data_IF_569344026465
#
_entry.id   IF_569344026465
#
_cell.length_a   1.000
_cell.length_b   1.000
_cell.length_c   1.000
_cell.angle_alpha   90.00
_cell.angle_beta   90.00
_cell.angle_gamma   90.00
#
_symmetry.space_group_name_H-M   'P 1'
#
loop_
_entity.id
_entity.type
_entity.pdbx_description
1 polymer ?
#
# COMPACT_ATOMS: atom_id res chain seq x y z
N UNK A 1 23.63 -70.64 -40.09
CA UNK A 1 24.97 -70.17 -39.52
C UNK A 1 23.96 -68.60 -39.71
N UNK A 2 23.83 -68.22 -38.40
CA UNK A 2 23.62 -66.89 -37.07
C UNK A 2 22.70 -65.64 -37.68
N UNK A 3 22.05 -65.24 -36.92
CA UNK A 3 21.74 -64.86 -35.67
C UNK A 3 21.45 -63.37 -35.02
N UNK A 4 20.44 -62.94 -34.31
CA UNK A 4 20.20 -61.90 -33.49
C UNK A 4 19.84 -60.61 -34.08
N UNK A 5 18.56 -60.26 -33.67
CA UNK A 5 18.22 -58.79 -33.26
C UNK A 5 19.03 -58.15 -32.38
N UNK A 6 18.28 -56.66 -33.21
CA UNK A 6 18.27 -55.97 -32.17
C UNK A 6 17.56 -54.66 -31.20
N UNK A 7 16.59 -54.93 -30.28
CA UNK A 7 15.86 -53.85 -30.13
C UNK A 7 16.42 -52.29 -29.56
N UNK A 8 15.60 -50.83 -29.82
CA UNK A 8 16.07 -50.07 -28.94
C UNK A 8 14.63 -50.17 -27.66
N UNK A 9 15.20 -49.49 -26.41
CA UNK A 9 14.43 -49.24 -25.69
C UNK A 9 14.00 -48.20 -25.37
N UNK A 10 12.47 -48.38 -24.75
CA UNK A 10 11.51 -47.27 -24.36
C UNK A 10 12.00 -46.30 -23.44
N UNK A 11 11.27 -45.27 -23.81
CA UNK A 11 11.14 -43.92 -23.14
C UNK A 11 9.60 -43.50 -22.53
N UNK A 12 9.36 -44.05 -21.28
CA UNK A 12 7.89 -43.48 -21.30
C UNK A 12 7.80 -42.17 -21.08
N UNK A 13 6.95 -41.79 -22.37
CA UNK A 13 6.17 -40.19 -22.50
C UNK A 13 5.21 -40.29 -21.13
N UNK A 14 5.65 -39.02 -20.82
CA UNK A 14 4.88 -38.17 -19.37
C UNK A 14 3.53 -38.07 -20.19
N UNK A 15 2.93 -38.54 -20.01
CA UNK A 15 0.94 -37.95 -20.43
C UNK A 15 0.92 -36.26 -19.68
N UNK A 16 0.83 -35.39 -20.10
CA UNK A 16 0.36 -34.71 -20.00
C UNK A 16 -0.89 -34.78 -19.16
N UNK A 17 -1.24 -34.13 -17.94
CA UNK A 17 -2.63 -34.62 -17.13
C UNK A 17 -3.81 -33.43 -17.71
N UNK A 18 -4.96 -33.82 -18.30
CA UNK A 18 -5.86 -32.76 -18.61
C UNK A 18 -5.80 -31.49 -17.96
N UNK A 19 -5.81 -30.35 -18.39
CA UNK A 19 -5.66 -29.07 -17.36
C UNK A 19 -7.15 -28.65 -16.20
N UNK A 20 -7.99 -29.33 -16.51
CA UNK A 20 -8.90 -29.55 -15.72
C UNK A 20 -9.21 -30.57 -14.15
N UNK A 21 -8.49 -31.51 -15.00
CA UNK A 21 -8.04 -33.12 -13.81
C UNK A 21 -7.02 -31.99 -12.57
N UNK A 22 -6.11 -31.34 -12.96
CA UNK A 22 -5.27 -31.34 -12.29
C UNK A 22 -5.48 -29.80 -10.86
N UNK A 23 -6.35 -29.09 -11.28
CA UNK A 23 -6.88 -28.16 -10.57
C UNK A 23 -7.83 -28.51 -9.29
N UNK A 24 -8.44 -30.04 -9.27
CA UNK A 24 -9.06 -30.26 -7.90
C UNK A 24 -8.13 -30.75 -7.36
N UNK A 25 -7.08 -31.18 -7.54
CA UNK A 25 -5.87 -32.04 -6.83
C UNK A 25 -5.36 -31.38 -5.48
N UNK A 26 -5.44 -30.04 -5.81
CA UNK A 26 -4.30 -29.52 -4.86
C UNK A 26 -5.50 -28.41 -3.71
N UNK A 27 -4.86 -28.66 -2.57
CA UNK A 27 -5.56 -27.93 -1.50
C UNK A 27 -5.81 -26.55 -1.54
N UNK A 28 -6.61 -25.58 -1.04
CA UNK A 28 -6.67 -24.39 -1.19
C UNK A 28 -5.49 -23.67 -1.03
N UNK A 29 -4.80 -22.75 -1.16
CA UNK A 29 -3.49 -21.73 -1.14
C UNK A 29 -3.58 -20.67 0.35
N UNK A 30 -2.95 -20.92 1.09
CA UNK A 30 -2.63 -20.33 2.18
C UNK A 30 -1.50 -19.69 1.89
N UNK A 31 -1.96 -18.00 2.14
CA UNK A 31 -0.93 -17.09 2.35
C UNK A 31 -1.09 -16.13 3.43
N UNK A 32 -0.01 -15.97 4.16
CA UNK A 32 -0.05 -15.02 5.59
C UNK A 32 0.98 -13.66 4.80
N UNK A 33 0.23 -12.87 5.80
CA UNK A 33 0.01 -11.22 5.45
C UNK A 33 1.27 -10.49 6.32
N UNK A 34 2.18 -10.04 6.71
CA UNK A 34 3.04 -9.53 7.44
C UNK A 34 3.46 -7.71 7.52
N UNK A 35 2.34 -7.31 7.70
CA UNK A 35 1.87 -6.01 7.63
C UNK A 35 1.68 -5.21 8.84
N UNK A 36 2.01 -4.98 9.81
CA UNK A 36 1.85 -4.66 11.28
C UNK A 36 2.31 -3.69 11.93
N UNK A 37 1.54 -2.71 13.08
CA UNK A 37 2.18 -1.85 13.69
C UNK A 37 1.45 -0.09 13.17
N UNK A 38 1.72 -0.15 12.19
CA UNK A 38 1.04 1.31 11.70
C UNK A 38 0.08 1.21 10.30
N UNK A 39 -0.84 2.03 9.72
CA UNK A 39 -1.97 2.19 9.03
C UNK A 39 -1.00 1.79 7.20
N UNK A 40 0.34 2.40 7.48
CA UNK A 40 1.32 2.77 6.28
C UNK A 40 1.78 1.15 5.90
N UNK A 41 1.77 0.25 6.86
CA UNK A 41 2.05 -1.10 6.47
C UNK A 41 0.53 -2.40 6.29
N UNK A 42 -0.34 -1.99 7.49
CA UNK A 42 -1.29 -3.06 7.41
C UNK A 42 -2.47 -2.29 6.07
N UNK A 43 -2.63 -1.01 5.54
CA UNK A 43 -3.62 -0.79 4.67
C UNK A 43 -3.17 -1.36 3.12
N UNK A 44 -1.88 -1.42 2.67
CA UNK A 44 -1.18 -2.34 1.68
C UNK A 44 -1.24 -3.51 2.15
N UNK A 45 -0.99 -4.67 3.23
CA UNK A 45 -1.50 -5.47 3.16
C UNK A 45 -3.15 -6.01 3.00
N UNK A 46 -3.91 -5.47 3.40
CA UNK A 46 -5.16 -5.71 3.05
C UNK A 46 -5.52 -5.33 1.40
N UNK A 47 -5.11 -4.13 0.72
CA UNK A 47 -5.36 -3.71 -0.55
C UNK A 47 -5.09 -5.60 -1.39
N UNK A 48 -3.92 -6.04 -0.63
CA UNK A 48 -3.43 -7.07 -1.39
C UNK A 48 -4.18 -8.27 -0.96
N UNK A 49 -4.49 -8.17 0.20
CA UNK A 49 -5.86 -9.36 0.65
C UNK A 49 -6.99 -9.05 -0.30
N UNK A 50 -7.19 -7.77 -0.26
CA UNK A 50 -8.62 -8.04 -1.61
C UNK A 50 -8.06 -8.54 -3.08
N UNK A 51 -7.06 -8.24 -3.30
CA UNK A 51 -6.51 -8.34 -4.73
C UNK A 51 -6.50 -9.98 -4.23
N UNK A 52 -5.94 -10.57 -3.74
CA UNK A 52 -5.78 -12.27 -3.58
C UNK A 52 -6.80 -12.64 -3.67
N UNK A 53 -8.33 -12.09 -3.02
CA UNK A 53 -9.32 -12.88 -2.60
C UNK A 53 -9.89 -12.49 -3.84
N UNK A 54 -9.96 -11.89 -5.06
CA UNK A 54 -10.61 -11.07 -5.96
C UNK A 54 -10.18 -12.43 -6.95
N UNK A 55 -8.35 -12.71 -7.60
CA UNK A 55 -7.89 -13.54 -8.36
C UNK A 55 -8.13 -15.12 -7.70
N UNK A 56 -8.59 -15.04 -6.36
CA UNK A 56 -8.44 -16.87 -6.36
C UNK A 56 -9.40 -16.95 -4.94
N UNK A 57 -11.20 -16.76 -4.70
CA UNK A 57 -11.66 -17.00 -3.58
C UNK A 57 -11.52 -18.11 -2.90
N UNK A 58 -10.61 -19.20 -3.08
CA UNK A 58 -10.88 -20.23 -2.15
C UNK A 58 -9.20 -19.86 -1.55
N UNK A 59 -8.13 -19.11 -1.78
CA UNK A 59 -7.49 -18.62 -0.78
C UNK A 59 -7.38 -18.35 0.51
N UNK A 60 -7.14 -18.92 1.11
CA UNK A 60 -6.65 -18.50 2.59
C UNK A 60 -5.86 -17.87 3.15
N UNK A 61 -6.72 -16.73 3.51
CA UNK A 61 -5.86 -15.46 3.82
C UNK A 61 -5.27 -15.38 5.66
N UNK A 62 -4.11 -15.29 6.17
CA UNK A 62 -4.06 -15.16 7.22
C UNK A 62 -3.00 -14.05 7.64
N UNK A 63 -3.37 -12.70 8.62
CA UNK A 63 -2.54 -11.58 8.75
C UNK A 63 -2.07 -11.77 10.13
N UNK A 64 -0.81 -11.29 9.70
CA UNK A 64 -0.02 -11.46 11.14
C UNK A 64 0.20 -10.13 11.98
N UNK A 65 -0.38 -10.12 13.52
CA UNK A 65 -0.49 -8.77 13.85
C UNK A 65 0.13 -9.06 15.35
N UNK A 66 -0.31 -7.48 16.10
CA UNK A 66 0.14 -7.54 17.59
C UNK A 66 -0.96 -6.96 18.16
N UNK A 67 -0.82 -6.96 19.76
CA UNK A 67 -2.07 -7.29 19.86
C UNK A 67 -2.51 -5.46 20.52
N UNK A 68 -1.82 -4.70 20.11
CA UNK A 68 -1.84 -3.56 20.31
C UNK A 68 -1.89 -2.90 18.96
N UNK A 69 -1.69 -3.08 17.60
CA UNK A 69 -1.69 -2.26 16.47
C UNK A 69 -2.92 -1.85 16.17
N UNK A 70 -3.39 -1.39 14.83
CA UNK A 70 -4.46 -1.12 14.42
C UNK A 70 -5.07 -2.40 13.21
N UNK A 71 -4.15 -3.52 13.16
CA UNK A 71 -4.66 -4.62 12.09
C UNK A 71 -5.64 -5.33 13.50
N UNK A 72 -5.70 -5.48 14.70
CA UNK A 72 -6.64 -6.15 15.43
C UNK A 72 -8.26 -5.85 15.08
N UNK A 73 -8.41 -4.09 14.23
CA UNK A 73 -9.37 -4.22 14.18
C UNK A 73 -10.11 -3.89 12.69
N UNK A 74 -8.85 -3.80 11.98
CA UNK A 74 -8.85 -3.62 10.39
C UNK A 74 -8.99 -5.12 9.63
N UNK A 75 -8.18 -5.56 10.24
CA UNK A 75 -8.56 -6.87 9.66
C UNK A 75 -9.49 -8.26 9.36
N UNK A 76 -10.12 -8.04 11.10
CA UNK A 76 -11.66 -8.82 11.07
C UNK A 76 -12.15 -8.08 10.76
N UNK A 77 -12.36 -7.04 10.75
CA UNK A 77 -13.55 -6.03 9.96
C UNK A 77 -13.77 -6.27 8.28
N UNK A 78 -12.29 -6.58 7.55
CA UNK A 78 -12.51 -7.36 6.60
C UNK A 78 -12.63 -8.44 6.27
N UNK A 79 -12.61 -9.19 7.13
CA UNK A 79 -13.31 -10.81 7.20
C UNK A 79 -11.86 -11.79 6.92
N UNK A 80 -10.78 -10.76 7.31
CA UNK A 80 -9.71 -12.03 7.17
C UNK A 80 -9.47 -12.52 8.57
N UNK A 81 -8.61 -13.74 8.92
CA UNK A 81 -8.11 -14.46 9.79
C UNK A 81 -6.71 -13.47 10.24
N UNK A 82 -6.83 -13.10 11.58
CA UNK A 82 -5.61 -12.36 12.60
C UNK A 82 -4.95 -13.50 13.46
N UNK A 83 -3.82 -13.69 13.39
CA UNK A 83 -3.06 -14.65 14.35
C UNK A 83 -1.99 -13.33 14.84
N UNK A 84 -1.88 -13.48 16.47
CA UNK A 84 -0.75 -12.27 17.24
C UNK A 84 0.40 -13.19 17.27
N UNK A 85 1.31 -12.32 16.97
CA UNK A 85 2.76 -12.21 17.41
C UNK A 85 3.45 -11.33 18.22
N UNK A 86 4.44 -11.80 19.14
CA UNK A 86 5.21 -11.04 19.91
C UNK A 86 5.45 -9.70 19.44
N UNK A 87 5.05 -8.00 19.57
CA UNK A 87 5.89 -7.63 18.62
C UNK A 87 7.48 -7.50 18.98
N UNK A 88 8.06 -7.07 18.13
CA UNK A 88 9.46 -6.75 17.71
C UNK A 88 9.67 -5.53 17.04
N UNK A 89 9.83 -4.35 17.95
CA UNK A 89 10.11 -2.99 18.17
C UNK A 89 11.30 -2.70 17.80
N UNK A 90 12.33 -2.86 16.75
CA UNK A 90 13.03 -2.76 16.78
C UNK A 90 13.82 -0.96 16.90
N UNK A 91 14.68 -0.81 18.34
CA UNK A 91 14.72 0.77 18.65
C UNK A 91 15.57 1.25 17.90
N UNK A 92 15.37 2.48 17.89
CA UNK A 92 16.27 4.15 16.99
C UNK A 92 17.68 4.07 17.39
N UNK A 93 17.82 4.09 19.44
CA UNK A 93 18.84 3.87 19.86
C UNK A 93 19.38 3.25 20.35
N UNK A 94 20.85 3.35 20.91
CA UNK A 94 21.16 1.86 21.95
C UNK A 94 20.04 2.38 23.26
N UNK A 95 19.60 1.67 23.92
CA UNK A 95 18.43 1.66 24.78
C UNK A 95 18.96 0.07 25.93
N UNK A 96 18.51 -0.02 27.08
CA UNK A 96 18.16 -1.38 27.78
C UNK A 96 17.88 -1.90 27.08
N UNK A 97 16.17 -1.88 25.99
CA UNK A 97 15.20 -2.52 25.32
C UNK A 97 16.17 -3.27 24.58
N UNK A 98 17.43 -3.10 24.01
CA UNK A 98 18.52 -3.67 23.06
C UNK A 98 18.89 -4.81 23.50
N UNK A 99 18.76 -5.45 25.15
CA UNK A 99 19.58 -6.18 25.30
C UNK A 99 18.22 -7.78 25.32
N UNK A 100 16.59 -6.79 25.36
CA UNK A 100 15.99 -7.60 25.58
C UNK A 100 15.69 -8.53 24.25
N UNK A 101 15.94 -7.71 22.97
CA UNK A 101 15.60 -8.07 21.76
C UNK A 101 15.82 -9.13 21.27
N UNK A 102 17.36 -10.02 21.64
CA UNK A 102 17.29 -11.26 20.87
C UNK A 102 16.17 -12.11 21.20
N UNK A 103 16.01 -12.12 22.74
CA UNK A 103 14.92 -12.75 23.31
C UNK A 103 13.82 -12.69 22.89
N UNK A 104 13.19 -11.42 22.52
CA UNK A 104 11.89 -10.90 22.01
C UNK A 104 11.93 -11.87 20.85
N UNK A 105 12.69 -11.16 19.78
CA UNK A 105 12.95 -11.90 18.32
C UNK A 105 12.76 -13.14 18.32
N UNK A 106 13.43 -13.86 19.24
CA UNK A 106 13.16 -15.63 19.47
C UNK A 106 12.17 -16.22 19.51
N UNK A 107 11.57 -15.75 20.21
CA UNK A 107 10.09 -16.01 20.92
C UNK A 107 9.08 -15.59 19.65
N UNK A 108 9.29 -14.35 19.06
CA UNK A 108 8.49 -14.10 17.92
C UNK A 108 8.55 -14.75 17.17
N UNK A 109 9.90 -15.77 16.87
CA UNK A 109 10.20 -16.62 15.84
C UNK A 109 9.57 -17.67 15.87
N UNK A 110 9.02 -17.91 17.43
CA UNK A 110 8.65 -19.37 17.28
C UNK A 110 6.96 -19.51 17.62
N UNK A 111 6.75 -18.61 17.83
CA UNK A 111 5.37 -18.26 17.54
C UNK A 111 5.32 -18.14 16.04
N UNK A 112 5.74 -17.09 15.14
CA UNK A 112 5.12 -17.10 13.70
C UNK A 112 5.58 -18.59 13.11
N UNK A 113 6.26 -19.05 13.36
CA UNK A 113 6.94 -20.46 13.06
C UNK A 113 5.55 -22.17 13.87
N UNK A 114 5.04 -21.21 14.54
CA UNK A 114 3.87 -21.83 14.83
C UNK A 114 2.18 -21.61 14.21
N UNK A 115 2.08 -20.76 13.85
CA UNK A 115 1.54 -20.08 13.05
C UNK A 115 1.36 -20.86 11.59
N UNK A 116 2.14 -20.63 11.03
CA UNK A 116 3.01 -20.80 9.43
C UNK A 116 2.82 -22.32 9.35
N UNK A 117 3.17 -22.95 10.32
CA UNK A 117 2.77 -25.07 10.30
C UNK A 117 0.97 -24.69 10.65
N UNK A 118 0.31 -24.30 11.55
CA UNK A 118 -1.22 -24.34 11.78
C UNK A 118 -1.96 -24.13 10.86
N UNK A 119 -1.75 -22.93 10.12
CA UNK A 119 -2.24 -22.64 8.88
C UNK A 119 -1.63 -23.40 7.67
N UNK A 120 -0.90 -23.66 7.72
CA UNK A 120 -0.16 -24.55 6.44
C UNK A 120 0.23 -23.43 5.23
N UNK A 121 0.86 -22.52 5.82
CA UNK A 121 1.13 -21.29 4.82
C UNK A 121 1.84 -21.87 3.59
N UNK A 122 1.73 -21.51 2.61
CA UNK A 122 2.25 -22.04 1.05
C UNK A 122 2.86 -20.86 0.69
N UNK A 123 2.88 -19.33 1.11
CA UNK A 123 3.73 -17.68 0.84
C UNK A 123 3.59 -17.10 1.79
N UNK A 124 4.79 -16.26 2.26
CA UNK A 124 4.51 -14.75 3.13
C UNK A 124 4.83 -13.73 2.16
N UNK A 125 4.14 -13.19 2.46
CA UNK A 125 3.81 -11.60 1.88
C UNK A 125 4.14 -10.42 3.34
N UNK A 126 5.63 -9.96 3.00
CA UNK A 126 5.55 -9.18 3.94
C UNK A 126 6.23 -7.32 3.50
N UNK A 127 5.09 -6.22 4.50
CA UNK A 127 4.92 -5.28 4.24
C UNK A 127 6.09 -4.49 4.41
N UNK A 128 6.85 -4.70 5.90
CA UNK A 128 7.57 -4.38 6.90
C UNK A 128 6.58 -4.46 8.14
N UNK A 129 7.08 -3.37 9.07
CA UNK A 129 6.64 -3.47 10.10
C UNK A 129 7.04 -4.11 11.47
N UNK A 130 6.77 -4.80 12.76
CA UNK A 130 7.02 -4.83 13.56
C UNK A 130 6.51 -6.76 13.80
N UNK A 131 6.13 -6.76 12.47
CA UNK A 131 5.64 -8.85 12.49
C UNK A 131 6.33 -8.87 10.93
N UNK A 132 7.16 -8.09 10.45
CA UNK A 132 7.51 -8.56 9.13
C UNK A 132 8.90 -9.28 9.20
N UNK A 133 10.05 -8.80 10.08
CA UNK A 133 11.26 -9.70 10.66
C UNK A 133 10.68 -10.77 11.12
N UNK A 134 9.98 -11.36 12.46
CA UNK A 134 10.11 -12.49 12.77
C UNK A 134 9.31 -13.56 11.77
N UNK A 135 8.34 -13.00 10.94
CA UNK A 135 8.27 -13.73 9.96
C UNK A 135 8.84 -14.21 8.94
N UNK A 136 9.42 -13.22 8.12
CA UNK A 136 11.23 -13.86 7.11
C UNK A 136 11.94 -14.71 7.79
N UNK A 137 12.22 -15.08 9.29
CA UNK A 137 13.05 -15.47 10.24
C UNK A 137 12.23 -17.01 10.48
N UNK A 138 11.05 -16.49 10.29
CA UNK A 138 10.38 -17.72 10.67
C UNK A 138 10.12 -18.58 9.37
N UNK A 139 9.97 -18.09 8.23
CA UNK A 139 9.79 -18.09 6.62
C UNK A 139 10.86 -19.91 6.02
N UNK A 140 12.42 -19.23 7.28
CA UNK A 140 13.62 -19.65 6.97
C UNK A 140 13.40 -20.97 7.09
N UNK A 141 13.54 -21.79 6.14
CA UNK A 141 14.20 -23.34 6.53
C UNK A 141 15.00 -23.76 7.28
N UNK A 142 14.77 -24.71 8.29
CA UNK A 142 15.96 -24.60 9.74
C UNK A 142 16.43 -25.92 9.27
N UNK A 143 15.76 -27.43 8.63
CA UNK A 143 16.18 -28.68 8.15
C UNK A 143 15.67 -28.79 7.01
N UNK A 144 16.44 -29.61 6.13
CA UNK A 144 15.82 -30.73 5.34
C UNK A 144 14.35 -31.11 5.09
N UNK A 145 14.02 -31.71 6.52
CA UNK A 145 12.87 -31.94 6.96
C UNK A 145 11.50 -30.76 7.16
N UNK A 146 12.45 -29.51 7.20
CA UNK A 146 11.60 -28.35 7.49
C UNK A 146 11.78 -27.22 6.20
N UNK A 147 10.83 -27.54 4.93
CA UNK A 147 10.98 -26.68 4.04
C UNK A 147 10.52 -25.27 4.00
N UNK A 148 11.30 -24.12 3.25
CA UNK A 148 11.01 -22.78 3.81
C UNK A 148 9.54 -22.99 2.88
N UNK A 149 9.04 -21.57 3.60
CA UNK A 149 8.17 -20.66 3.31
C UNK A 149 8.78 -19.81 1.97
N UNK A 150 8.22 -19.92 0.60
CA UNK A 150 8.68 -18.56 0.20
C UNK A 150 8.36 -17.28 0.56
N UNK A 151 9.03 -16.75 0.18
CA UNK A 151 8.73 -15.01 0.63
C UNK A 151 8.77 -14.22 -0.33
N UNK A 152 7.76 -13.31 -0.16
CA UNK A 152 7.71 -11.81 -0.96
C UNK A 152 7.40 -10.92 -0.60
N UNK A 153 8.39 -9.79 -0.49
CA UNK A 153 8.31 -8.48 0.02
C UNK A 153 8.24 -7.31 -0.88
N UNK A 154 6.89 -6.23 0.07
CA UNK A 154 6.66 -5.19 -0.82
C UNK A 154 7.30 -3.94 0.14
N UNK A 155 7.57 -2.92 -0.83
CA UNK A 155 8.44 -1.93 0.17
C UNK A 155 7.90 -1.17 -0.30
N UNK A 156 6.82 0.10 0.45
CA UNK A 156 5.80 0.93 0.10
C UNK A 156 6.24 2.33 0.38
N UNK A 157 7.73 1.89 1.37
CA UNK A 157 8.32 3.83 1.22
C UNK A 157 9.30 3.72 0.55
N UNK A 158 9.79 5.14 0.48
CA UNK A 158 10.94 5.60 -0.36
C UNK A 158 12.75 4.75 -0.22
N UNK A 159 12.51 4.43 0.85
CA UNK A 159 13.75 4.18 1.48
C UNK A 159 13.06 2.72 2.74
N UNK A 160 14.10 1.40 2.13
CA UNK A 160 13.46 0.22 2.61
C UNK A 160 13.76 0.34 4.19
N UNK A 161 13.29 -0.56 5.38
CA UNK A 161 12.55 -0.61 6.32
C UNK A 161 13.86 -1.48 6.84
N UNK A 162 14.96 -1.83 7.93
CA UNK A 162 15.08 -2.54 8.42
C UNK A 162 15.18 -4.25 8.50
N UNK A 163 13.70 -4.50 8.48
CA UNK A 163 12.89 -5.64 8.35
C UNK A 163 13.30 -6.06 7.03
N UNK A 164 12.82 -5.14 6.30
CA UNK A 164 12.69 -5.49 4.67
C UNK A 164 13.92 -5.83 4.35
N UNK A 165 15.24 -5.25 4.40
CA UNK A 165 16.68 -5.28 4.46
C UNK A 165 17.10 -6.52 4.68
N UNK A 166 16.66 -6.72 5.68
CA UNK A 166 16.63 -8.47 6.29
C UNK A 166 16.54 -9.50 5.72
N UNK A 167 14.90 -9.67 5.00
CA UNK A 167 14.11 -10.28 4.70
C UNK A 167 14.61 -10.28 3.00
N UNK A 168 14.76 -8.92 2.00
CA UNK A 168 15.24 -9.45 0.70
C UNK A 168 16.59 -10.17 0.35
N UNK A 169 17.36 -10.76 1.18
CA UNK A 169 18.34 -11.65 0.86
C UNK A 169 18.02 -12.95 0.75
N UNK A 170 16.79 -13.41 0.93
CA UNK A 170 16.48 -14.76 0.79
C UNK A 170 14.83 -14.35 0.69
N UNK A 171 14.19 -13.34 -0.17
CA UNK A 171 13.04 -13.40 -0.95
C UNK A 171 13.22 -13.78 -1.57
N UNK A 172 11.56 -14.43 -2.44
CA UNK A 172 11.77 -14.86 -3.91
C UNK A 172 11.48 -14.07 -4.93
N UNK A 173 11.05 -13.45 -4.79
CA UNK A 173 10.42 -12.07 -5.20
C UNK A 173 10.69 -10.70 -4.37
N UNK A 174 11.21 -9.38 -4.78
CA UNK A 174 11.07 -8.04 -4.03
C UNK A 174 10.40 -7.09 -4.74
N UNK A 175 9.57 -6.54 -4.47
CA UNK A 175 8.82 -5.43 -4.96
C UNK A 175 8.86 -4.53 -4.28
N UNK A 176 8.54 -3.04 -5.33
CA UNK A 176 8.75 -1.84 -4.22
C UNK A 176 7.86 -0.88 -4.84
N UNK A 177 7.63 0.45 -4.34
CA UNK A 177 7.00 1.29 -4.49
C UNK A 177 7.24 2.14 -5.99
N UNK A 178 8.55 2.13 -5.30
CA UNK A 178 9.86 3.36 -6.22
C UNK A 178 10.72 2.67 -6.35
N UNK A 179 11.77 3.27 -7.71
CA UNK A 179 13.12 2.81 -7.69
C UNK A 179 14.00 3.21 -6.88
N UNK A 180 15.39 2.68 -6.61
CA UNK A 180 15.86 2.82 -5.64
C UNK A 180 15.46 2.80 -4.44
N UNK A 181 14.46 2.16 -3.68
CA UNK A 181 14.23 2.08 -2.45
C UNK A 181 15.05 1.30 -1.50
N UNK A 182 16.44 1.35 -1.43
CA UNK A 182 17.41 0.22 -1.38
C UNK A 182 17.22 -0.94 -0.76
N UNK A 183 16.27 -1.82 -1.76
CA UNK A 183 16.83 -3.15 -1.67
C UNK A 183 17.38 -3.99 -2.99
N UNK A 184 17.56 -4.48 -2.77
CA UNK A 184 18.26 -5.28 -4.47
C UNK A 184 17.49 -6.28 -5.03
N UNK A 185 17.11 -6.08 -5.95
CA UNK A 185 16.49 -6.72 -7.33
C UNK A 185 15.01 -6.61 -6.95
N UNK A 186 14.75 -4.82 -6.52
CA UNK A 186 13.24 -4.57 -6.65
C UNK A 186 12.61 -4.50 -7.99
N UNK A 187 11.54 -4.68 -8.17
CA UNK A 187 10.96 -4.38 -9.39
C UNK A 187 9.78 -3.38 -8.60
N UNK A 188 9.27 -2.26 -9.18
CA UNK A 188 8.54 -0.81 -9.36
C UNK A 188 7.24 -1.70 -9.66
N UNK A 189 6.28 -1.60 -8.71
CA UNK A 189 4.93 -1.83 -8.96
C UNK A 189 4.15 -1.02 -8.53
N UNK A 190 4.74 0.11 -7.87
CA UNK A 190 3.69 0.66 -6.87
C UNK A 190 3.05 0.52 -5.32
N UNK A 191 2.68 1.27 -4.84
CA UNK A 191 2.00 1.22 -3.68
C UNK A 191 0.31 0.40 -3.77
N UNK A 192 0.37 -1.13 -3.04
CA UNK A 192 -1.11 -1.38 -3.09
C UNK A 192 -2.26 -0.26 -2.95
N UNK A 193 -3.14 0.25 -3.83
CA UNK A 193 -4.05 0.76 -3.05
C UNK A 193 -5.16 -0.05 -2.92
N UNK A 194 -6.25 0.01 -1.75
CA UNK A 194 -7.41 -0.33 -2.01
C UNK A 194 -8.57 -0.09 -3.33
N UNK A 195 -9.18 -1.17 -3.68
CA UNK A 195 -9.68 -0.86 -5.12
C UNK A 195 -11.01 -0.17 -4.86
N UNK A 196 -11.78 -0.05 -4.27
CA UNK A 196 -12.54 1.50 -4.20
C UNK A 196 -11.89 2.85 -4.19
N UNK A 197 -10.57 3.02 -4.33
CA UNK A 197 -10.28 4.14 -4.58
C UNK A 197 -9.41 3.84 -6.84
N UNK A 198 -8.72 3.15 -6.63
CA UNK A 198 -8.16 2.52 -7.77
C UNK A 198 -9.17 2.24 -9.22
N UNK A 199 -10.09 1.75 -8.56
CA UNK A 199 -11.33 1.67 -10.02
C UNK A 199 -12.27 2.75 -9.48
N UNK A 200 -12.16 4.36 -9.11
CA UNK A 200 -12.78 5.14 -8.64
C UNK A 200 -13.11 6.36 -10.01
N UNK A 201 -13.99 6.21 -10.72
CA UNK A 201 -14.52 6.67 -11.81
C UNK A 201 -14.99 8.66 -11.17
N UNK A 202 -14.31 9.18 -10.81
CA UNK A 202 -14.30 10.55 -10.38
C UNK A 202 -15.07 11.42 -11.21
N UNK A 203 -15.30 10.95 -12.47
CA UNK A 203 -16.32 11.60 -13.71
C UNK A 203 -17.80 10.98 -13.51
N UNK A 204 -17.72 9.88 -13.44
CA UNK A 204 -19.34 9.49 -12.78
C UNK A 204 -19.81 9.64 -11.19
N UNK A 205 -18.87 10.01 -10.35
CA UNK A 205 -19.08 10.36 -9.19
C UNK A 205 -19.04 12.14 -8.76
N UNK A 206 -18.81 12.70 -10.07
CA UNK A 206 -18.34 14.16 -9.74
C UNK A 206 -19.38 15.00 -8.86
N UNK A 207 -20.96 14.83 -9.72
CA UNK A 207 -21.80 15.89 -9.14
C UNK A 207 -22.49 14.84 -8.38
N UNK A 208 -22.74 13.98 -7.66
CA UNK A 208 -23.22 13.64 -6.43
C UNK A 208 -22.34 14.06 -5.37
N UNK A 209 -21.32 13.87 -5.52
CA UNK A 209 -20.12 14.16 -4.40
C UNK A 209 -19.78 15.71 -4.08
N UNK A 210 -20.26 16.96 -4.97
CA UNK A 210 -20.43 17.81 -5.19
C UNK A 210 -21.64 18.82 -4.19
N UNK A 211 -22.13 18.00 -4.82
CA UNK A 211 -24.03 18.24 -3.97
C UNK A 211 -24.17 17.62 -2.92
N UNK A 212 -23.01 16.86 -2.33
CA UNK A 212 -22.80 15.46 -1.00
C UNK A 212 -22.48 16.96 -0.18
N UNK A 213 -20.86 17.47 -0.91
CA UNK A 213 -20.46 18.33 0.43
C UNK A 213 -20.87 20.30 -0.11
N UNK A 214 -22.45 20.45 -0.68
CA UNK A 214 -22.90 21.45 -0.53
C UNK A 214 -22.22 22.12 -1.99
N UNK A 215 -21.25 21.82 -2.96
CA UNK A 215 -20.80 22.37 -3.76
C UNK A 215 -21.29 22.97 -5.32
N UNK A 216 -21.55 24.02 -5.83
CA UNK A 216 -22.01 24.00 -7.43
C UNK A 216 -21.78 22.83 -8.37
N UNK A 217 -21.58 22.71 -9.36
CA UNK A 217 -21.54 21.32 -10.68
C UNK A 217 -20.81 21.79 -11.21
N UNK A 218 -20.46 23.73 -11.06
CA UNK A 218 -19.18 23.89 -11.61
C UNK A 218 -17.84 24.88 -11.13
N UNK A 219 -18.08 24.26 -9.50
CA UNK A 219 -17.07 24.70 -8.58
C UNK A 219 -15.63 24.43 -8.71
N UNK A 220 -15.32 25.09 -8.98
CA UNK A 220 -13.70 24.69 -8.61
C UNK A 220 -13.21 24.17 -6.49
N UNK A 221 -12.85 23.25 -7.16
CA UNK A 221 -12.91 22.66 -5.97
C UNK A 221 -11.72 22.24 -5.30
N UNK A 222 -10.71 22.88 -4.27
CA UNK A 222 -9.30 22.37 -3.83
C UNK A 222 -9.77 21.27 -2.22
N UNK A 223 -9.27 20.25 -2.39
CA UNK A 223 -9.13 19.55 -1.35
C UNK A 223 -8.08 20.09 -0.49
N UNK A 224 -7.98 19.79 0.83
CA UNK A 224 -7.03 19.66 1.62
C UNK A 224 -6.98 18.82 2.95
N UNK A 225 -5.95 18.19 3.12
CA UNK A 225 -5.86 16.88 4.00
C UNK A 225 -4.64 16.41 4.75
N UNK A 226 -4.02 16.50 5.69
CA UNK A 226 -2.91 16.47 6.32
C UNK A 226 -2.40 14.99 6.77
N UNK A 227 -3.20 13.99 6.21
CA UNK A 227 -4.10 12.34 7.00
C UNK A 227 -4.82 12.53 8.07
N UNK A 228 -5.20 11.90 8.80
CA UNK A 228 -6.08 10.93 10.01
C UNK A 228 -5.99 12.37 10.84
N UNK A 229 -5.04 12.45 11.22
CA UNK A 229 -4.34 13.61 12.65
C UNK A 229 -4.50 14.65 11.80
N UNK A 230 -4.79 15.15 10.80
CA UNK A 230 -4.53 16.69 10.43
C UNK A 230 -3.32 17.25 9.73
N UNK A 231 -3.11 18.19 10.05
CA UNK A 231 -1.71 18.85 9.50
C UNK A 231 -1.33 20.30 10.14
N UNK A 232 -1.43 20.59 11.44
CA UNK A 232 -1.53 22.25 11.82
C UNK A 232 -0.68 23.34 10.92
N UNK A 233 -0.04 22.79 10.42
CA UNK A 233 0.83 24.28 9.13
C UNK A 233 0.13 23.87 8.11
N UNK A 234 0.23 23.20 7.55
CA UNK A 234 -1.51 22.78 6.21
C UNK A 234 -2.51 23.90 6.77
N UNK A 235 -2.89 23.65 7.81
CA UNK A 235 -4.44 24.02 8.96
C UNK A 235 -4.32 25.69 8.80
N UNK A 236 -3.24 26.30 9.25
CA UNK A 236 -2.94 27.27 9.29
C UNK A 236 -2.62 28.28 8.05
N UNK A 237 -2.10 27.55 6.82
CA UNK A 237 -1.53 28.15 5.81
C UNK A 237 -2.96 28.27 4.57
N UNK A 238 -3.87 27.29 4.97
CA UNK A 238 -4.84 27.50 3.60
C UNK A 238 -6.17 27.89 4.64
N UNK A 239 -6.53 28.00 5.81
CA UNK A 239 -7.32 29.08 6.58
C UNK A 239 -7.32 30.45 6.27
N UNK A 240 -5.60 30.60 6.32
CA UNK A 240 -5.42 32.12 6.22
C UNK A 240 -5.69 32.75 5.16
N UNK A 241 -5.69 31.24 4.23
CA UNK A 241 -5.45 32.34 2.37
C UNK A 241 -7.31 32.14 2.15
N UNK A 242 -8.24 31.57 3.22
CA UNK A 242 -9.46 31.56 2.68
C UNK A 242 -9.65 32.79 1.93
N UNK A 243 -9.64 34.15 2.26
CA UNK A 243 -10.82 34.70 1.71
C UNK A 243 -9.61 35.19 0.13
N UNK A 244 -8.66 34.90 -0.14
CA UNK A 244 -7.89 34.86 -1.60
C UNK A 244 -8.05 34.00 -2.30
N UNK A 245 -8.43 32.89 -1.68
CA UNK A 245 -8.81 31.69 -2.23
C UNK A 245 -10.35 31.56 -2.99
N UNK A 246 -11.09 32.32 -1.65
CA UNK A 246 -12.76 33.09 -1.96
C UNK A 246 -12.74 34.14 -3.49
N UNK A 247 -12.06 34.83 -3.02
CA UNK A 247 -12.18 35.86 -4.39
C UNK A 247 -11.51 35.36 -5.90
N UNK A 248 -10.76 34.04 -5.33
CA UNK A 248 -10.30 33.67 -6.45
C UNK A 248 -11.52 32.37 -7.05
N UNK A 249 -12.64 32.68 -6.53
CA UNK A 249 -13.77 31.65 -6.83
C UNK A 249 -13.28 30.54 -6.66
N UNK A 250 -12.54 29.97 -5.52
CA UNK A 250 -12.19 28.78 -5.23
C UNK A 250 -12.93 28.45 -4.12
N UNK A 251 -13.70 27.08 -4.06
CA UNK A 251 -14.62 26.23 -2.87
C UNK A 251 -13.42 25.42 -2.26
N UNK A 252 -13.08 24.95 -1.21
CA UNK A 252 -12.14 24.54 -0.32
C UNK A 252 -13.35 23.72 0.54
N UNK A 253 -12.61 22.22 0.38
CA UNK A 253 -12.97 21.07 1.49
C UNK A 253 -11.57 20.64 2.38
N UNK A 254 -11.86 20.81 3.16
CA UNK A 254 -10.88 20.97 4.36
C UNK A 254 -11.23 20.16 5.67
N UNK A 255 -10.37 18.74 5.30
CA UNK A 255 -9.86 18.14 6.70
C UNK A 255 -9.15 18.45 7.30
N UNK A 256 -9.70 19.19 8.89
CA UNK A 256 -8.44 19.66 9.27
C UNK A 256 -8.01 18.41 10.60
N UNK A 257 -8.51 16.99 10.54
CA UNK A 257 -8.11 16.69 12.21
C UNK A 257 -8.90 16.91 12.71
N UNK A 258 -9.50 15.40 13.74
CA UNK A 258 -10.65 15.93 14.89
C UNK A 258 -9.91 16.47 16.22
N UNK A 259 -8.25 16.61 16.02
CA UNK A 259 -7.98 17.62 17.14
C UNK A 259 -7.08 19.05 17.34
N UNK A 260 -7.79 19.48 16.06
CA UNK A 260 -7.73 20.76 15.44
C UNK A 260 -8.26 21.61 15.32
N UNK A 261 -8.70 22.65 15.59
CA UNK A 261 -9.80 23.55 15.24
C UNK A 261 -8.96 24.46 13.99
N UNK A 262 -9.92 25.00 12.85
CA UNK A 262 -9.23 26.52 12.12
C UNK A 262 -10.35 27.76 12.77
N UNK A 263 -9.72 28.80 12.18
CA UNK A 263 -9.95 29.77 12.25
C UNK A 263 -10.29 30.30 10.95
N UNK A 264 -11.53 30.84 10.47
CA UNK A 264 -11.99 30.84 9.15
C UNK A 264 -12.86 32.48 9.37
N UNK A 265 -12.72 32.99 8.07
CA UNK A 265 -13.33 34.72 8.61
C UNK A 265 -14.65 34.14 8.00
N UNK A 266 -15.59 35.39 8.60
CA UNK A 266 -16.81 35.27 7.94
C UNK A 266 -17.10 35.09 6.45
N UNK A 267 -17.92 34.16 5.80
CA UNK A 267 -18.46 34.09 4.43
C UNK A 267 -18.89 35.20 3.96
N UNK A 268 -18.71 35.95 2.75
CA UNK A 268 -19.69 36.63 2.19
C UNK A 268 -20.67 36.45 1.06
N UNK A 269 -21.74 36.92 0.97
CA UNK A 269 -23.04 36.09 0.81
C UNK A 269 -22.51 35.68 -1.03
N UNK A 270 -21.33 36.26 -1.95
CA UNK A 270 -21.46 35.23 -3.07
C UNK A 270 -20.19 34.65 -2.74
N UNK A 271 -19.39 34.78 -1.82
CA UNK A 271 -18.30 33.47 -1.83
C UNK A 271 -18.67 32.43 -1.89
N UNK A 272 -17.57 31.24 -2.26
CA UNK A 272 -17.52 30.03 -2.52
C UNK A 272 -17.31 29.33 -1.10
N UNK A 273 -17.94 27.96 -1.03
CA UNK A 273 -18.40 27.63 0.06
C UNK A 273 -16.80 27.54 0.77
N UNK A 274 -16.61 27.55 2.20
CA UNK A 274 -15.69 26.81 2.54
C UNK A 274 -15.91 25.70 3.64
N UNK A 275 -15.59 24.45 3.18
CA UNK A 275 -15.91 23.25 4.26
C UNK A 275 -14.89 22.51 4.96
N UNK A 276 -15.15 22.99 6.05
CA UNK A 276 -14.51 22.44 7.38
C UNK A 276 -14.76 21.50 7.64
N UNK A 277 -14.06 20.41 7.73
CA UNK A 277 -14.45 19.13 8.69
C UNK A 277 -13.33 18.37 9.27
N UNK A 278 -13.91 17.37 10.85
CA UNK A 278 -12.52 17.19 11.05
C UNK A 278 -11.84 15.95 10.48
N UNK A 279 -12.57 15.13 10.11
CA UNK A 279 -12.30 13.62 9.21
C UNK A 279 -13.53 13.53 8.11
N UNK A 280 -12.63 12.93 6.52
CA UNK A 280 -13.78 12.54 5.97
C UNK A 280 -13.84 11.10 5.91
N UNK A 281 -15.05 10.50 5.86
CA UNK A 281 -15.31 9.51 6.22
C UNK A 281 -15.59 8.90 4.43
N UNK A 282 -16.32 9.74 3.18
CA UNK A 282 -16.23 8.82 2.09
C UNK A 282 -15.35 9.83 1.30
N UNK A 283 -14.34 9.78 0.98
CA UNK A 283 -12.27 9.86 0.79
C UNK A 283 -12.80 9.78 -0.94
N UNK A 284 -13.64 8.74 -1.29
CA UNK A 284 -14.20 8.50 -2.73
C UNK A 284 -15.13 9.96 -3.10
N UNK A 285 -16.09 10.10 -2.56
CA UNK A 285 -16.57 11.72 -2.43
C UNK A 285 -15.76 12.88 -2.64
N UNK A 286 -14.81 12.88 -1.70
CA UNK A 286 -13.83 14.06 -1.54
C UNK A 286 -12.96 14.04 -3.16
N UNK A 287 -12.18 12.84 -3.33
CA UNK A 287 -11.71 12.90 -4.17
C UNK A 287 -12.31 12.81 -5.60
N UNK A 288 -13.66 12.79 -5.97
CA UNK A 288 -14.48 12.94 -6.95
C UNK A 288 -14.97 14.24 -7.66
N UNK A 289 -15.35 14.91 -6.04
CA UNK A 289 -15.11 16.44 -6.13
C UNK A 289 -14.03 17.49 -6.17
N UNK A 290 -13.13 16.92 -5.58
CA UNK A 290 -12.27 17.94 -6.44
C UNK A 290 -11.25 18.14 -7.77
N UNK A 291 -10.30 19.47 -8.01
CA UNK A 291 -9.94 19.34 -8.83
C UNK A 291 -8.51 19.44 -8.81
N UNK A 292 -7.92 20.18 -7.32
CA UNK A 292 -6.63 19.93 -6.90
C UNK A 292 -6.77 19.55 -5.51
N UNK A 293 -5.58 19.27 -4.98
CA UNK A 293 -5.28 18.62 -3.68
C UNK A 293 -3.69 19.64 -2.82
N UNK A 294 -4.09 20.57 -2.06
CA UNK A 294 -2.83 20.48 -1.09
C UNK A 294 -2.53 19.15 0.19
N UNK A 295 -1.88 18.29 0.01
CA UNK A 295 -1.52 17.53 1.09
C UNK A 295 -0.12 17.02 1.96
N UNK A 296 0.08 16.36 2.92
CA UNK A 296 0.99 15.61 3.40
C UNK A 296 1.45 14.38 2.20
N UNK A 297 2.39 13.99 2.20
CA UNK A 297 3.54 13.35 1.09
C UNK A 297 3.51 11.98 1.46
N UNK A 298 2.65 11.38 2.05
CA UNK A 298 2.94 9.90 2.76
C UNK A 298 2.59 9.12 1.48
N UNK A 299 3.64 7.96 1.64
CA UNK A 299 3.35 7.22 0.65
C UNK A 299 1.72 6.84 -0.17
N UNK A 300 1.22 6.44 1.04
CA UNK A 300 -0.49 6.01 0.44
C UNK A 300 -1.01 7.81 0.03
N UNK A 301 -0.72 8.63 0.35
CA UNK A 301 -1.67 9.68 -0.10
C UNK A 301 -1.17 9.80 -1.13
N UNK A 302 -0.06 9.89 -1.63
CA UNK A 302 0.96 9.71 -2.72
C UNK A 302 -0.05 8.83 -3.93
N UNK A 303 0.00 7.89 -3.60
CA UNK A 303 -0.23 6.68 -4.29
C UNK A 303 -2.07 6.59 -5.01
N UNK A 304 -2.82 7.50 -3.77
CA UNK A 304 -4.22 7.50 -3.95
C UNK A 304 -4.44 8.74 -4.48
N UNK A 305 -4.00 9.79 -4.55
CA UNK A 305 -4.01 11.14 -5.15
C UNK A 305 -3.60 10.52 -6.75
N UNK A 306 -2.26 10.26 -7.17
CA UNK A 306 -2.20 9.14 -8.14
C UNK A 306 -2.62 8.53 -9.05
N UNK A 307 -3.16 7.81 -8.07
CA UNK A 307 -4.30 6.41 -9.15
C UNK A 307 -5.38 7.55 -9.26
N UNK A 308 -5.89 8.04 -8.82
CA UNK A 308 -7.43 9.15 -9.19
C UNK A 308 -6.61 10.10 -9.77
N UNK A 309 -5.82 10.48 -10.65
CA UNK A 309 -4.93 11.44 -11.32
C UNK A 309 -5.51 12.82 -10.56
N UNK A 310 -5.44 13.02 -9.60
CA UNK A 310 -5.70 14.42 -8.94
C UNK A 310 -4.34 15.13 -8.80
N UNK A 311 -4.00 16.33 -9.28
CA UNK A 311 -3.32 17.14 -9.50
C UNK A 311 -2.91 17.57 -7.77
N UNK A 312 -1.47 17.55 -7.41
CA UNK A 312 -1.55 18.16 -6.03
C UNK A 312 -0.16 18.78 -6.11
N UNK A 313 -0.78 19.66 -4.69
CA UNK A 313 0.72 20.93 -4.08
C UNK A 313 1.47 19.72 -2.84
N UNK A 314 2.03 19.04 -2.93
CA UNK A 314 2.78 18.12 -1.56
C UNK A 314 3.37 19.13 -0.92
N UNK A 315 2.99 19.19 0.63
CA UNK A 315 4.06 19.90 1.38
C UNK A 315 4.34 18.76 1.94
N UNK A 316 5.72 18.16 1.82
CA UNK A 316 6.60 17.39 3.04
C UNK A 316 6.52 17.65 4.40
N UNK A 317 6.45 16.33 5.10
CA UNK A 317 6.61 16.72 6.87
C UNK A 317 7.89 16.81 7.01
N UNK A 318 7.86 17.94 7.56
CA UNK A 318 9.13 18.55 7.71
C UNK A 318 9.93 17.62 9.14
N UNK A 319 9.53 16.77 9.59
CA UNK A 319 9.59 16.15 11.18
C UNK A 319 10.26 15.18 10.20
N UNK A 320 11.16 14.05 10.45
CA UNK A 320 11.93 12.79 9.98
C UNK A 320 12.32 12.04 9.24
N UNK A 321 12.86 11.74 8.31
CA UNK A 321 13.63 11.02 7.48
C UNK A 321 13.86 11.74 6.31
N UNK A 322 13.06 12.56 5.90
CA UNK A 322 12.81 13.35 4.73
C UNK A 322 11.80 12.19 3.60
N UNK A 323 11.58 10.70 3.74
CA UNK A 323 10.67 10.25 3.04
C UNK A 323 9.54 10.73 2.42
N UNK A 324 8.86 11.54 2.70
CA UNK A 324 7.51 12.12 2.21
C UNK A 324 8.44 12.86 1.16
N UNK A 325 9.34 13.44 1.05
CA UNK A 325 9.55 13.71 -0.15
C UNK A 325 9.61 13.71 -1.43
N UNK A 326 10.53 12.04 -1.47
CA UNK A 326 11.35 11.56 -1.80
C UNK A 326 10.05 10.63 -2.25
N UNK A 327 8.73 10.27 -1.66
CA UNK A 327 7.15 9.99 -2.56
C UNK A 327 6.89 10.60 -3.45
N UNK A 328 6.79 11.77 -3.12
CA UNK A 328 6.75 12.61 -3.98
C UNK A 328 6.94 13.03 -5.77
N UNK A 329 8.13 12.59 -5.64
CA UNK A 329 8.94 13.31 -6.65
C UNK A 329 8.58 12.53 -8.05
N UNK A 330 8.24 11.08 -7.87
CA UNK A 330 8.02 10.81 -9.36
C UNK A 330 6.80 11.14 -9.60
N UNK A 331 5.74 11.36 -9.25
CA UNK A 331 4.48 12.62 -9.49
C UNK A 331 4.74 13.92 -9.96
N UNK A 332 5.59 14.16 -9.40
CA UNK A 332 6.15 16.08 -9.47
C UNK A 332 7.08 15.78 -10.49
N UNK A 333 7.80 15.23 -10.54
CA UNK A 333 8.93 14.75 -11.89
C UNK A 333 7.60 14.32 -13.73
N UNK A 334 7.41 13.76 -13.27
CA UNK A 334 5.94 13.43 -14.58
C UNK A 334 5.39 14.77 -14.71
N UNK A 335 5.16 15.78 -13.65
CA UNK A 335 4.63 16.86 -13.75
C UNK A 335 2.85 16.97 -13.36
N UNK A 336 2.85 15.88 -12.88
CA UNK A 336 1.58 15.57 -12.05
C UNK A 336 1.46 16.39 -10.68
N UNK A 337 1.94 17.26 -10.26
CA UNK A 337 2.00 17.79 -9.19
C UNK A 337 3.60 18.53 -8.68
N UNK A 338 3.27 19.41 -7.45
CA UNK A 338 4.10 20.09 -7.36
C UNK A 338 4.79 19.63 -6.03
N UNK A 339 6.26 20.08 -5.38
CA UNK A 339 6.16 20.19 -3.72
C UNK A 339 6.76 21.49 -3.16
N UNK A 340 5.91 21.98 -2.45
CA UNK A 340 6.41 23.53 -1.39
C UNK A 340 6.54 22.58 -0.07
N UNK A 341 7.89 23.28 0.97
CA UNK A 341 8.52 22.72 1.89
C UNK A 341 7.72 23.26 2.48
N UNK A 342 7.10 22.44 4.08
CA UNK A 342 6.66 23.25 4.78
C UNK A 342 6.83 24.66 5.39
N UNK A 343 8.14 24.87 5.37
CA UNK A 343 8.58 26.28 6.42
C UNK A 343 8.31 27.45 4.83
N UNK A 344 8.23 26.91 3.92
CA UNK A 344 7.25 27.92 2.70
C UNK A 344 5.86 27.90 2.77
N UNK A 345 5.43 26.91 3.29
CA UNK A 345 3.93 27.21 3.39
C UNK A 345 2.91 28.09 4.07
N UNK A 346 3.07 29.68 3.36
CA UNK A 346 2.21 30.70 3.66
C UNK A 346 0.96 30.79 2.72
N UNK A 347 0.09 31.66 3.39
CA UNK A 347 -1.43 31.97 3.33
C UNK A 347 -1.03 32.41 2.02
N UNK A 348 0.04 33.31 1.56
CA UNK A 348 0.07 34.17 -0.02
C UNK A 348 0.40 33.11 -0.54
N UNK A 349 1.48 32.12 -0.49
CA UNK A 349 1.97 31.41 -1.15
C UNK A 349 0.38 30.37 -1.83
N UNK A 350 -0.13 29.76 -0.73
CA UNK A 350 -1.26 29.02 -0.79
C UNK A 350 -2.03 29.18 -1.76
N UNK A 351 -2.77 31.00 -1.62
CA UNK A 351 -3.82 31.97 -2.32
C UNK A 351 -3.23 31.73 -3.85
N UNK A 352 -1.65 32.34 -4.18
CA UNK A 352 -0.80 32.32 -5.08
C UNK A 352 -1.23 31.25 -6.08
N UNK A 353 -0.82 30.24 -6.00
CA UNK A 353 -0.38 28.77 -6.69
C UNK A 353 -1.83 27.86 -7.07
N UNK A 354 -2.78 27.99 -5.54
CA UNK A 354 -4.27 27.83 -6.30
C UNK A 354 -4.22 28.47 -7.18
N UNK A 355 -4.99 29.72 -6.74
CA UNK A 355 -5.39 30.70 -8.03
C UNK A 355 -4.66 30.58 -9.72
N UNK A 356 -3.41 30.36 -9.12
CA UNK A 356 -2.61 30.13 -10.92
C UNK A 356 -2.93 28.72 -11.33
N UNK A 357 -2.76 27.83 -10.41
CA UNK A 357 -3.65 26.46 -11.13
C UNK A 357 -4.73 26.20 -11.41
N UNK A 358 -5.76 26.61 -10.65
CA UNK A 358 -7.23 26.65 -10.93
C UNK A 358 -7.79 27.53 -11.88
N UNK A 359 -6.97 28.96 -12.30
CA UNK A 359 -7.21 29.62 -13.43
C UNK A 359 -6.78 29.33 -14.46
N UNK A 360 -6.06 28.04 -14.73
CA UNK A 360 -5.15 27.68 -15.76
C UNK A 360 -5.84 26.10 -16.02
N UNK A 361 -6.97 26.06 -16.68
CA UNK A 361 -7.57 24.44 -16.72
C UNK A 361 -6.45 23.56 -18.05
N UNK A 362 -5.77 24.00 -19.08
CA UNK A 362 -5.17 23.31 -19.48
C UNK A 362 -3.59 22.94 -18.83
N UNK A 363 -3.62 23.88 -17.90
CA UNK A 363 -2.16 23.55 -16.96
C UNK A 363 -2.68 21.99 -16.54
N UNK A 364 -3.94 22.01 -15.47
CA UNK A 364 -4.38 21.62 -14.20
C UNK A 364 -4.52 19.87 -15.22
N UNK A 365 -5.55 20.41 -16.27
CA UNK A 365 -5.44 19.04 -17.39
C UNK A 365 -3.86 17.88 -17.43
N UNK A 366 -3.18 18.80 -18.07
CA UNK A 366 -1.89 18.70 -18.18
C UNK A 366 -1.23 17.35 -17.14
N UNK A 367 -1.61 18.33 -15.67
CA UNK A 367 -0.74 17.72 -14.37
C UNK A 367 -1.78 16.78 -14.36
N UNK A 368 -2.98 16.90 -14.18
CA UNK A 368 -4.32 15.24 -14.20
C UNK A 368 -3.73 14.06 -15.21
N UNK A 369 -3.62 14.36 -16.25
CA UNK A 369 -3.20 13.26 -17.28
C UNK A 369 -1.64 12.61 -16.62
N UNK A 370 -0.90 13.74 -16.08
CA UNK A 370 0.42 12.95 -15.46
C UNK A 370 0.33 12.38 -14.29
N UNK A 371 -0.49 13.02 -13.56
CA UNK A 371 -0.57 12.16 -12.73
C UNK A 371 -0.89 10.58 -12.58
N UNK A 372 -2.05 10.78 -13.30
CA UNK A 372 -2.64 9.16 -13.53
C UNK A 372 -1.96 8.40 -14.57
N UNK A 373 -1.09 8.92 -15.19
CA UNK A 373 0.14 7.72 -15.82
C UNK A 373 1.20 7.02 -14.90
N UNK A 374 1.55 8.01 -13.79
CA UNK A 374 2.42 7.71 -12.71
C UNK A 374 1.52 6.94 -11.27
N UNK A 375 0.17 6.84 -11.96
CA UNK A 375 0.04 6.29 -10.58
C UNK A 375 -0.13 4.62 -10.94
N UNK A 376 -0.32 3.87 -10.28
CA UNK A 376 -0.02 2.02 -10.16
C UNK A 376 -1.43 1.43 -9.66
N UNK A 377 -2.29 1.38 -10.19
CA UNK A 377 -3.62 0.73 -10.16
C UNK A 377 -3.61 -0.15 -9.57
N UNK A 378 -3.17 -1.45 -10.65
CA UNK A 378 -2.67 -2.45 -10.49
C UNK A 378 -1.86 -3.04 -9.59
N UNK A 379 -1.03 -2.18 -8.77
CA UNK A 379 0.19 -2.58 -7.38
C UNK A 379 -0.51 -3.86 -6.58
N UNK A 380 -2.20 -3.68 -5.68
CA UNK A 380 -2.26 -5.07 -5.21
C UNK A 380 -2.37 -6.13 -6.32
N UNK A 381 -3.14 -5.65 -7.19
CA UNK A 381 -3.14 -7.35 -7.95
C UNK A 381 -1.68 -7.83 -8.62
N UNK A 382 -0.59 -7.17 -9.02
CA UNK A 382 0.36 -7.20 -9.29
C UNK A 382 1.25 -7.89 -7.74
N UNK A 383 1.00 -7.91 -6.78
CA UNK A 383 2.09 -8.21 -5.86
C UNK A 383 1.34 -9.82 -5.08
N UNK A 384 -0.05 -9.62 -5.23
CA UNK A 384 -1.28 -10.77 -4.95
C UNK A 384 -0.67 -11.94 -6.20
N UNK A 385 -0.49 -11.67 -7.53
CA UNK A 385 -0.20 -12.77 -8.64
C UNK A 385 1.09 -13.16 -8.10
N UNK A 386 1.87 -12.42 -8.11
CA UNK A 386 3.75 -12.87 -7.73
C UNK A 386 3.74 -13.71 -6.58
N UNK A 387 2.57 -13.43 -5.63
CA UNK A 387 2.61 -14.71 -4.35
C UNK A 387 1.90 -15.75 -4.74
N UNK A 388 0.69 -15.90 -5.79
CA UNK A 388 -0.28 -16.45 -6.32
C UNK A 388 0.57 -17.80 -6.93
N UNK A 389 1.37 -16.91 -7.53
CA UNK A 389 2.72 -18.31 -8.73
C UNK A 389 3.54 -18.82 -8.04
N UNK A 390 3.93 -17.94 -7.10
CA UNK A 390 5.29 -18.64 -6.04
C UNK A 390 4.53 -19.75 -5.80
N UNK A 391 3.40 -19.72 -4.89
CA UNK A 391 3.11 -20.50 -3.75
C UNK A 391 2.45 -21.55 -4.41
N UNK A 392 2.06 -21.66 -5.98
CA UNK A 392 1.67 -22.57 -6.84
C UNK A 392 2.63 -23.37 -7.25
N UNK A 393 3.89 -22.85 -7.63
CA UNK A 393 5.19 -23.57 -8.08
C UNK A 393 5.95 -24.46 -6.60
N UNK A 394 5.52 -23.54 -5.38
CA UNK A 394 5.74 -24.40 -4.04
C UNK A 394 5.20 -25.52 -3.69
N UNK A 395 4.42 -25.31 -3.88
CA UNK A 395 2.98 -26.45 -3.69
C UNK A 395 3.12 -28.01 -4.95
N UNK A 396 3.15 -27.11 -6.06
CA UNK A 396 3.99 -28.37 -6.88
C UNK A 396 5.33 -29.13 -6.89
N UNK A 397 5.98 -27.92 -6.29
CA UNK A 397 7.40 -28.80 -6.09
C UNK A 397 7.27 -29.98 -4.99
N UNK A 398 6.56 -29.62 -3.93
CA UNK A 398 6.29 -30.52 -2.64
C UNK A 398 5.56 -31.73 -2.94
N UNK A 399 4.69 -31.55 -3.81
CA UNK A 399 3.77 -32.97 -4.58
C UNK A 399 4.72 -33.53 -5.30
N UNK A 400 5.81 -33.04 -6.61
CA UNK A 400 6.51 -33.72 -6.95
C UNK A 400 7.73 -34.41 -6.00
N UNK A 401 7.89 -34.20 -4.93
CA UNK A 401 8.71 -34.80 -4.40
C UNK A 401 8.30 -35.81 -2.71
N UNK A 402 7.12 -35.47 -3.24
CA UNK A 402 6.14 -36.53 -2.18
C UNK A 402 6.14 -38.27 -3.30
N UNK A 403 5.56 -37.69 -4.57
CA UNK A 403 5.33 -38.47 -5.53
C UNK A 403 6.61 -39.17 -5.58
N UNK A 404 7.63 -38.96 -5.81
CA UNK A 404 9.06 -39.98 -6.09
C UNK A 404 9.29 -40.64 -4.82
N UNK A 405 8.84 -39.97 -3.37
CA UNK A 405 9.51 -40.61 -2.21
C UNK A 405 8.33 -42.11 -2.21
N UNK A 406 7.33 -41.69 -2.32
CA UNK A 406 6.30 -43.07 -2.32
C UNK A 406 6.19 -43.88 -3.48
N UNK A 407 7.57 -43.96 -4.94
CA UNK A 407 7.13 -44.89 -6.02
C UNK A 407 8.70 -45.10 -6.14
N UNK A 408 9.31 -44.79 -5.10
CA UNK A 408 10.88 -45.28 -5.07
C UNK A 408 10.98 -46.03 -3.96
#
# INVERSE_FOLDING_TARGET
>A
MNDTVNKPTGGRGVNPLPAGAALSAFKPLSVVLAGGGTAGHVEPAMAVADALSALDPQVRITALGTARGLETRLVPERGYDLELITPVPLPRKPSGDLARLPSRVWRAVRETRAVLRAVDADVVIGFGGYVALPAYLAARGVSPRKPRVPVVIHEANASAGLANRVGARTAERVLSAVADCGLPRAEVVGVPVRETITSLDRSALRDEARRFFGFADDARVLLVFGGSQGAASLNRAVSGAAAGLAAAGVAVLHAHGPKNTLDLPEPRPDDPPYVAVPYLDRMDLAYSAADLVICRSGAMTVAEVSAVGLPAIYVPLPIGNGEQRLNALPVVNAGGGMIVADADLTPELVAREVAGLVGDPPRLAAMTTAAARVGHPDAARQVAQAALDIARKAQLGRFSARWTRETS
#
